data_IF_795171782614
#
_entry.id   IF_795171782614
#
_cell.length_a   1.000
_cell.length_b   1.000
_cell.length_c   1.000
_cell.angle_alpha   90.00
_cell.angle_beta   90.00
_cell.angle_gamma   90.00
#
_symmetry.space_group_name_H-M   'P 1'
#
loop_
_entity.id
_entity.type
_entity.pdbx_description
1 polymer ?
#
# COMPACT_ATOMS: atom_id res chain seq x y z
N UNK A 1 27.27 20.71 11.60
CA UNK A 1 26.55 21.98 10.61
C UNK A 1 26.50 20.65 9.00
N UNK A 2 27.31 20.49 8.44
CA UNK A 2 26.84 19.07 7.64
C UNK A 2 26.22 18.08 7.72
N UNK A 3 26.06 17.61 8.85
CA UNK A 3 24.95 16.12 9.04
C UNK A 3 23.40 17.05 8.98
N UNK A 4 23.55 18.73 9.71
CA UNK A 4 22.36 19.09 9.34
C UNK A 4 21.76 19.96 8.44
N UNK A 5 23.11 19.93 7.53
CA UNK A 5 22.07 20.78 6.09
C UNK A 5 21.89 19.52 5.15
N UNK A 6 22.30 18.40 5.19
CA UNK A 6 21.99 17.10 4.62
C UNK A 6 20.69 16.50 4.97
N UNK A 7 20.62 16.68 6.19
CA UNK A 7 19.31 16.08 6.85
C UNK A 7 17.78 17.14 6.29
N UNK A 8 18.27 18.98 6.60
CA UNK A 8 17.32 19.39 5.48
C UNK A 8 17.17 19.38 3.96
N UNK A 9 18.07 18.79 3.26
CA UNK A 9 17.80 18.53 2.32
C UNK A 9 17.00 17.35 1.77
N UNK A 10 17.26 16.27 2.87
CA UNK A 10 16.47 15.01 2.65
C UNK A 10 15.15 15.34 2.74
N UNK A 11 14.65 15.81 4.27
CA UNK A 11 13.28 16.12 4.43
C UNK A 11 12.78 17.14 3.06
N UNK A 12 13.68 18.29 2.95
CA UNK A 12 12.65 18.96 1.47
C UNK A 12 12.39 17.86 0.69
N UNK A 13 13.77 17.00 0.27
CA UNK A 13 13.38 15.91 -1.19
C UNK A 13 12.09 15.37 -0.53
N UNK A 14 11.84 14.52 0.51
CA UNK A 14 10.44 14.34 0.94
C UNK A 14 9.37 14.78 0.51
N UNK A 15 9.60 15.71 1.22
CA UNK A 15 8.24 16.88 1.22
C UNK A 15 8.15 17.32 -0.78
N UNK A 16 8.92 17.63 -1.29
CA UNK A 16 8.40 18.03 -2.82
C UNK A 16 8.37 16.54 -3.73
N UNK A 17 8.63 15.43 -3.15
CA UNK A 17 8.46 14.26 -3.67
C UNK A 17 7.14 14.22 -3.14
N UNK A 18 6.59 13.92 -2.30
CA UNK A 18 5.32 13.54 -2.07
C UNK A 18 4.39 14.67 -2.57
N UNK A 19 4.28 15.94 -3.07
CA UNK A 19 3.75 16.94 -3.40
C UNK A 19 3.73 17.20 -5.09
N UNK A 20 4.46 17.21 -5.36
CA UNK A 20 4.83 17.16 -6.76
C UNK A 20 4.11 16.07 -7.54
N UNK A 21 4.46 14.38 -7.58
CA UNK A 21 3.07 13.89 -8.33
C UNK A 21 1.76 13.88 -7.91
N UNK A 22 1.24 14.42 -6.71
CA UNK A 22 0.11 14.57 -6.51
C UNK A 22 -0.65 15.92 -7.09
N UNK A 23 0.11 16.90 -7.57
CA UNK A 23 -0.35 18.24 -7.84
C UNK A 23 -0.18 17.87 -9.77
N UNK A 24 0.67 17.13 -9.98
CA UNK A 24 0.29 16.64 -11.33
C UNK A 24 -0.77 15.79 -11.60
N UNK A 25 -0.98 14.95 -11.00
CA UNK A 25 -1.93 13.68 -10.83
C UNK A 25 -3.40 14.80 -11.39
N UNK A 26 -3.72 15.73 -10.35
CA UNK A 26 -5.14 16.95 -10.44
C UNK A 26 -4.78 17.42 -11.09
N UNK A 27 -3.60 18.10 -11.70
CA UNK A 27 -3.68 19.55 -12.58
C UNK A 27 -3.81 18.51 -14.22
N UNK A 28 -3.59 17.19 -14.10
CA UNK A 28 -3.63 16.72 -15.34
C UNK A 28 -5.14 15.91 -15.71
N UNK A 29 -5.70 15.52 -14.36
CA UNK A 29 -6.81 14.57 -14.41
C UNK A 29 -7.04 13.36 -14.73
N UNK A 30 -5.50 12.67 -14.42
CA UNK A 30 -5.17 11.25 -14.63
C UNK A 30 -6.24 10.55 -14.05
N UNK A 31 -6.59 9.50 -14.99
CA UNK A 31 -7.62 8.21 -14.84
C UNK A 31 -7.03 7.90 -13.42
N UNK A 32 -7.79 6.78 -12.91
CA UNK A 32 -7.94 6.11 -11.25
C UNK A 32 -6.62 5.09 -11.69
N UNK A 33 -6.63 4.98 -12.67
CA UNK A 33 -5.88 3.86 -13.05
C UNK A 33 -4.39 4.11 -13.25
N UNK A 34 -4.62 5.24 -14.25
CA UNK A 34 -2.60 5.84 -14.16
C UNK A 34 -2.62 6.59 -12.97
N UNK A 35 -2.82 7.07 -12.14
CA UNK A 35 -2.55 7.98 -11.03
C UNK A 35 -2.54 6.81 -10.07
N UNK A 36 -3.43 5.83 -9.88
CA UNK A 36 -2.75 4.82 -8.77
C UNK A 36 -1.27 3.81 -9.22
N UNK A 37 -0.69 4.20 -10.67
CA UNK A 37 0.31 3.75 -11.16
C UNK A 37 1.49 4.75 -10.38
N UNK A 38 1.15 6.34 -10.46
CA UNK A 38 2.22 6.84 -10.11
C UNK A 38 2.44 6.94 -8.60
N UNK A 39 1.21 6.68 -8.00
CA UNK A 39 1.48 6.90 -6.56
C UNK A 39 2.01 6.11 -5.64
N UNK A 40 1.61 4.28 -6.25
CA UNK A 40 2.05 3.62 -5.80
C UNK A 40 3.93 3.71 -6.42
N UNK A 41 4.41 3.78 -7.37
CA UNK A 41 5.56 4.00 -7.58
C UNK A 41 6.45 5.03 -7.03
N UNK A 42 5.52 6.00 -6.70
CA UNK A 42 5.91 7.45 -5.89
C UNK A 42 6.02 7.20 -4.31
N UNK A 43 5.62 5.83 -3.55
CA UNK A 43 5.64 5.39 -2.25
C UNK A 43 6.74 4.79 -2.45
N UNK A 44 6.86 3.70 -3.28
CA UNK A 44 7.93 2.37 -3.51
C UNK A 44 9.17 3.57 -3.43
N UNK A 45 9.35 4.22 -4.50
CA UNK A 45 10.75 5.01 -4.54
C UNK A 45 10.94 5.71 -3.03
N UNK A 46 10.10 6.41 -2.25
CA UNK A 46 10.11 7.01 -1.02
C UNK A 46 10.64 5.88 -0.10
N UNK A 47 9.89 4.90 -0.04
CA UNK A 47 10.43 3.61 1.07
C UNK A 47 11.59 3.46 0.40
N UNK A 48 12.17 3.19 -0.55
CA UNK A 48 13.64 2.48 -0.80
C UNK A 48 14.80 3.74 -0.78
N UNK A 49 14.27 4.81 -1.25
CA UNK A 49 15.40 6.00 -0.83
C UNK A 49 15.58 6.29 0.50
N UNK A 50 14.35 5.99 1.71
CA UNK A 50 14.54 5.91 2.96
C UNK A 50 15.31 4.96 3.60
N UNK A 51 14.89 3.98 3.37
CA UNK A 51 16.03 2.67 3.52
C UNK A 51 17.38 2.89 2.93
N UNK A 52 17.39 3.45 1.98
CA UNK A 52 19.22 3.48 1.34
C UNK A 52 19.71 4.35 1.98
N UNK A 53 19.17 5.48 2.16
CA UNK A 53 20.27 6.73 3.19
C UNK A 53 20.12 6.02 4.69
N UNK A 54 19.34 5.50 5.82
CA UNK A 54 19.35 5.13 6.71
C UNK A 54 20.11 3.71 7.04
N UNK A 55 20.49 2.94 5.97
CA UNK A 55 21.13 1.83 6.08
C UNK A 55 23.01 2.14 5.67
N UNK A 56 22.99 2.95 4.98
CA UNK A 56 23.91 4.19 4.77
C UNK A 56 24.60 4.67 5.92
N UNK A 57 23.78 5.81 6.54
CA UNK A 57 24.07 6.56 7.66
C UNK A 57 24.30 5.81 8.60
N UNK A 58 24.14 5.17 9.16
CA UNK A 58 24.37 3.68 10.27
C UNK A 58 25.64 2.93 9.62
N UNK A 59 26.15 2.83 8.75
CA UNK A 59 27.36 2.40 8.09
C UNK A 59 28.45 3.12 8.40
N UNK A 60 28.27 4.78 8.30
CA UNK A 60 29.14 5.90 7.93
C UNK A 60 29.08 5.94 9.62
N UNK A 61 28.25 6.23 10.10
CA UNK A 61 28.72 6.71 11.81
C UNK A 61 29.36 5.44 12.48
N UNK A 62 29.10 4.18 12.24
CA UNK A 62 30.04 3.01 12.43
C UNK A 62 31.52 3.45 11.73
N UNK A 63 31.97 3.02 10.89
CA UNK A 63 33.32 3.64 10.10
C UNK A 63 33.94 4.56 10.56
N UNK A 64 33.05 6.02 11.08
CA UNK A 64 33.75 7.14 11.60
C UNK A 64 33.94 6.30 13.15
N UNK A 65 33.93 6.01 13.82
CA UNK A 65 33.54 5.34 15.06
C UNK A 65 34.85 4.41 15.14
N UNK A 66 34.98 3.78 14.27
CA UNK A 66 36.16 2.17 13.95
C UNK A 66 37.23 3.39 13.24
N UNK A 67 37.44 4.59 12.99
CA UNK A 67 38.41 4.76 12.80
C UNK A 67 38.93 6.26 13.79
N UNK A 68 38.28 6.08 14.70
CA UNK A 68 38.52 7.21 15.94
C UNK A 68 39.27 6.39 17.00
N UNK A 69 39.20 4.89 16.43
CA UNK A 69 39.50 3.85 17.72
C UNK A 69 41.24 4.17 17.14
N UNK A 70 42.07 3.77 18.95
CA UNK A 70 43.41 3.86 18.60
C UNK A 70 44.56 2.31 17.81
N UNK A 71 43.25 1.47 17.97
CA UNK A 71 44.14 -0.13 17.43
C UNK A 71 43.77 -0.57 16.17
N UNK A 72 44.87 -0.81 15.41
CA UNK A 72 45.29 -0.89 13.77
C UNK A 72 45.19 -1.63 13.17
N UNK A 73 44.13 -3.14 13.74
CA UNK A 73 43.76 -3.88 12.70
C UNK A 73 42.24 -4.22 12.17
N UNK A 74 41.70 -2.88 12.16
CA UNK A 74 40.35 -3.00 11.68
C UNK A 74 40.21 -2.60 9.98
N UNK A 75 41.20 -2.70 9.23
CA UNK A 75 40.93 -2.32 8.07
C UNK A 75 40.59 -2.36 6.90
N UNK A 76 40.57 -4.11 6.82
CA UNK A 76 39.00 -4.81 6.16
C UNK A 76 37.74 -4.50 7.09
N UNK A 77 37.45 -4.42 8.04
CA UNK A 77 36.42 -3.58 8.47
C UNK A 77 35.94 -2.27 7.81
N UNK A 78 36.62 -1.48 8.31
CA UNK A 78 36.74 -0.26 7.80
C UNK A 78 36.38 0.10 6.32
N UNK A 79 37.30 -0.98 5.56
CA UNK A 79 36.70 -1.53 3.53
C UNK A 79 35.50 -1.74 3.59
N UNK A 80 34.98 -2.63 4.38
CA UNK A 80 33.74 -3.40 4.37
C UNK A 80 32.37 -2.22 4.43
N UNK A 81 33.00 -1.68 5.58
CA UNK A 81 31.83 -0.30 5.59
C UNK A 81 31.80 1.12 4.58
N UNK A 82 32.18 0.85 3.29
CA UNK A 82 32.50 1.97 2.66
C UNK A 82 31.10 1.90 1.52
N UNK A 83 30.76 3.17 1.19
CA UNK A 83 29.91 3.60 0.48
C UNK A 83 29.56 2.72 -0.43
N UNK A 84 28.56 2.50 -0.82
CA UNK A 84 27.76 1.85 -1.83
C UNK A 84 28.16 1.99 -3.21
N UNK A 85 28.21 1.49 -4.32
CA UNK A 85 28.78 1.46 -5.46
C UNK A 85 27.54 2.25 -6.42
N UNK A 86 27.20 2.66 -7.52
CA UNK A 86 26.26 3.33 -8.12
C UNK A 86 25.34 1.95 -8.82
N UNK A 87 26.26 1.26 -9.32
CA UNK A 87 25.55 -0.09 -9.92
C UNK A 87 25.06 -0.89 -8.67
N UNK A 88 25.01 -0.94 -7.53
CA UNK A 88 24.30 -1.62 -6.23
C UNK A 88 23.13 -1.21 -6.01
N UNK A 89 23.14 0.27 -6.19
CA UNK A 89 22.24 1.01 -5.93
C UNK A 89 21.01 0.99 -7.16
N UNK A 90 21.18 1.40 -7.98
CA UNK A 90 20.80 1.13 -9.09
C UNK A 90 19.96 -0.83 -9.11
N UNK A 91 20.69 -1.67 -9.06
CA UNK A 91 20.04 -2.86 -8.44
C UNK A 91 18.59 -3.03 -7.59
N UNK A 92 19.55 -2.53 -5.91
CA UNK A 92 18.34 -2.16 -5.78
C UNK A 92 16.93 -1.46 -5.88
N UNK A 93 17.13 -0.59 -6.88
CA UNK A 93 16.05 0.38 -7.00
C UNK A 93 14.81 -0.65 -7.68
N UNK A 94 15.27 -1.84 -8.73
CA UNK A 94 14.28 -2.55 -9.06
C UNK A 94 13.73 -3.97 -8.47
N UNK A 95 14.85 -3.70 -7.42
CA UNK A 95 14.80 -5.30 -6.54
C UNK A 95 13.68 -5.27 -6.14
N UNK A 96 13.15 -6.55 -5.98
CA UNK A 96 11.74 -6.76 -5.57
C UNK A 96 11.27 -6.66 -3.34
N UNK A 97 11.88 -5.93 -3.29
CA UNK A 97 13.00 -5.98 -1.64
C UNK A 97 12.84 -3.96 -1.41
N UNK A 98 12.41 -3.44 -0.08
CA UNK A 98 12.26 -2.56 0.26
C UNK A 98 13.76 -2.03 1.42
N UNK A 99 14.09 -3.12 1.29
CA UNK A 99 15.36 -3.60 2.20
C UNK A 99 16.73 -3.43 2.13
N UNK A 100 17.85 -2.32 2.05
CA UNK A 100 18.40 -1.83 1.58
C UNK A 100 19.79 -2.57 1.84
N UNK A 101 20.44 -3.85 1.24
CA UNK A 101 21.37 -4.25 1.68
C UNK A 101 22.24 -4.35 0.19
N UNK A 102 23.67 -4.14 0.51
CA UNK A 102 24.72 -4.25 -0.11
C UNK A 102 25.10 -5.44 -1.27
N UNK A 103 25.08 -7.00 -0.37
CA UNK A 103 24.75 -7.83 -1.20
C UNK A 103 23.30 -8.37 -1.07
N UNK A 104 23.08 -9.29 -2.24
CA UNK A 104 21.63 -10.07 -2.00
C UNK A 104 22.17 -11.39 -2.35
N UNK A 105 21.21 -12.14 -2.07
CA UNK A 105 21.07 -13.60 -2.42
C UNK A 105 20.73 -13.43 -3.64
N UNK A 106 21.39 -14.16 -4.88
CA UNK A 106 21.81 -14.63 -6.19
C UNK A 106 21.01 -15.78 -6.54
N UNK A 107 20.22 -15.97 -7.21
CA UNK A 107 20.68 -17.04 -8.55
C UNK A 107 21.10 -17.29 -9.71
N UNK A 108 21.73 -18.31 -10.02
CA UNK A 108 22.89 -18.59 -11.18
C UNK A 108 22.03 -18.46 -12.70
N UNK A 109 21.24 -18.42 -12.56
CA UNK A 109 20.45 -18.55 -14.07
C UNK A 109 19.01 -18.06 -13.68
N UNK A 110 18.90 -17.52 -15.05
CA UNK A 110 17.24 -16.30 -15.14
C UNK A 110 16.65 -17.90 -15.92
N UNK A 111 15.34 -18.32 -15.62
CA UNK A 111 14.29 -19.24 -16.02
C UNK A 111 13.32 -17.98 -17.01
N UNK A 112 13.60 -17.76 -18.18
CA UNK A 112 12.59 -16.75 -18.91
C UNK A 112 11.25 -17.44 -19.36
N UNK A 113 11.34 -18.70 -19.32
CA UNK A 113 9.57 -19.69 -19.71
C UNK A 113 9.03 -19.38 -18.15
N UNK A 114 9.51 -19.24 -17.13
CA UNK A 114 8.86 -18.97 -15.88
C UNK A 114 8.41 -17.39 -15.63
N UNK A 115 9.69 -16.48 -16.31
CA UNK A 115 9.30 -14.82 -16.50
C UNK A 115 7.74 -15.20 -17.47
N UNK A 116 7.59 -15.54 -18.74
CA UNK A 116 6.80 -15.37 -19.73
C UNK A 116 5.77 -15.60 -19.17
N UNK A 117 5.63 -16.93 -17.98
CA UNK A 117 4.54 -17.19 -17.55
C UNK A 117 3.96 -16.33 -16.19
N UNK A 118 4.50 -16.20 -15.17
CA UNK A 118 3.98 -15.43 -14.24
C UNK A 118 3.73 -13.49 -15.06
N UNK A 119 4.51 -13.19 -16.35
CA UNK A 119 4.02 -12.00 -17.07
C UNK A 119 2.67 -12.45 -17.47
N UNK A 120 2.47 -13.56 -18.13
CA UNK A 120 1.27 -14.07 -18.34
C UNK A 120 -0.16 -13.90 -17.81
N UNK A 121 0.08 -14.24 -16.47
CA UNK A 121 -0.49 -14.38 -15.60
C UNK A 121 -0.95 -12.72 -14.77
N UNK A 122 -0.28 -11.95 -14.66
CA UNK A 122 -0.54 -10.76 -14.16
C UNK A 122 -1.29 -10.17 -15.35
N UNK A 123 -1.11 -10.17 -16.57
CA UNK A 123 -1.80 -9.62 -17.44
C UNK A 123 -3.24 -10.07 -17.64
N UNK A 124 -3.57 -11.64 -17.66
CA UNK A 124 -4.56 -12.38 -17.41
C UNK A 124 -5.50 -11.86 -16.01
N UNK A 125 -4.67 -11.64 -15.02
CA UNK A 125 -5.19 -10.76 -13.42
C UNK A 125 -5.61 -9.43 -13.46
N UNK A 126 -4.79 -8.74 -14.72
CA UNK A 126 -5.62 -7.34 -14.92
C UNK A 126 -6.41 -7.42 -15.61
N UNK A 127 -6.92 -8.43 -16.79
CA UNK A 127 -8.37 -8.24 -17.40
C UNK A 127 -9.16 -9.43 -16.84
N UNK A 128 -9.01 -9.98 -15.51
CA UNK A 128 -9.75 -10.50 -14.73
C UNK A 128 -10.44 -9.36 -13.91
N UNK A 129 -9.75 -8.35 -13.56
CA UNK A 129 -10.22 -7.11 -12.52
C UNK A 129 -11.15 -6.51 -13.58
N UNK A 130 -10.77 -5.74 -15.26
CA UNK A 130 -11.49 -5.33 -15.55
C UNK A 130 -12.78 -6.17 -15.82
N UNK A 131 -12.82 -7.35 -15.84
CA UNK A 131 -14.13 -8.35 -16.32
C UNK A 131 -14.81 -8.01 -15.14
N UNK A 132 -14.57 -8.12 -13.85
CA UNK A 132 -14.79 -7.82 -12.57
C UNK A 132 -16.08 -6.48 -12.84
N UNK A 133 -15.29 -5.36 -12.05
CA UNK A 133 -15.87 -3.92 -12.61
C UNK A 133 -16.73 -4.20 -13.94
N UNK A 134 -16.68 -4.62 -15.11
CA UNK A 134 -17.80 -4.38 -16.04
C UNK A 134 -18.49 -4.89 -15.43
N UNK A 135 -19.13 -5.97 -15.46
CA UNK A 135 -19.66 -7.05 -14.55
C UNK A 135 -20.47 -7.19 -13.23
N UNK A 136 -19.79 -6.93 -12.72
CA UNK A 136 -20.52 -6.66 -11.25
C UNK A 136 -20.25 -5.71 -10.63
N UNK A 137 -19.57 -4.68 -10.71
CA UNK A 137 -19.50 -3.16 -10.01
C UNK A 137 -20.63 -2.23 -11.05
N UNK A 138 -20.25 -2.16 -12.18
CA UNK A 138 -21.12 -0.91 -13.02
C UNK A 138 -22.50 -0.85 -12.87
N UNK A 139 -23.12 -2.21 -13.56
CA UNK A 139 -24.27 -2.48 -13.34
C UNK A 139 -25.09 -2.59 -11.77
N UNK A 140 -24.71 -2.99 -10.80
CA UNK A 140 -24.35 -2.52 -9.60
C UNK A 140 -24.74 -0.89 -9.14
N UNK A 141 -24.34 -0.50 -9.43
CA UNK A 141 -24.02 0.80 -9.39
C UNK A 141 -24.59 1.94 -10.18
N UNK A 142 -24.55 1.77 -11.14
CA UNK A 142 -25.19 2.53 -12.49
C UNK A 142 -26.96 2.63 -12.27
N UNK A 143 -27.29 1.30 -11.78
CA UNK A 143 -28.81 1.64 -11.51
C UNK A 143 -29.00 1.66 -10.09
N UNK A 144 -28.34 2.04 -9.48
CA UNK A 144 -28.52 2.53 -8.00
C UNK A 144 -29.47 4.37 -7.92
N UNK A 145 -30.76 4.52 -7.69
CA UNK A 145 -30.87 5.71 -7.31
C UNK A 145 -30.67 5.97 -6.05
N UNK A 146 -29.77 6.99 -5.97
CA UNK A 146 -29.01 7.75 -4.73
C UNK A 146 -30.31 8.26 -3.96
N UNK A 147 -31.44 8.84 -4.31
CA UNK A 147 -32.28 9.39 -3.51
C UNK A 147 -33.06 8.14 -2.80
N UNK A 148 -33.26 7.15 -3.06
CA UNK A 148 -34.21 5.67 -2.46
C UNK A 148 -33.30 4.93 -1.61
N UNK A 149 -31.76 5.09 -1.37
CA UNK A 149 -31.01 4.35 -0.11
C UNK A 149 -31.84 4.54 0.79
N UNK A 150 -32.65 2.99 0.96
CA UNK A 150 -33.34 2.68 2.52
C UNK A 150 -31.71 1.98 3.15
N UNK A 151 -32.09 1.77 4.18
CA UNK A 151 -31.14 0.59 4.87
C UNK A 151 -31.26 -0.79 4.29
N UNK A 152 -32.71 -1.27 3.72
CA UNK A 152 -32.21 -2.97 3.31
C UNK A 152 -31.65 -2.81 2.00
N UNK A 153 -31.77 -1.97 1.22
CA UNK A 153 -31.37 -1.54 -0.24
C UNK A 153 -29.95 -1.38 0.27
N UNK A 154 -29.31 -0.69 1.17
CA UNK A 154 -27.54 -0.15 1.29
C UNK A 154 -27.21 -1.52 1.71
N UNK A 155 -27.81 -2.30 2.59
CA UNK A 155 -27.38 -4.01 3.20
C UNK A 155 -27.36 -4.81 1.64
N UNK A 156 -28.38 -4.55 0.81
CA UNK A 156 -28.28 -5.49 -0.45
C UNK A 156 -27.04 -5.60 -1.01
N UNK A 157 -26.80 -4.17 -1.47
CA UNK A 157 -25.96 -3.66 -2.09
C UNK A 157 -24.96 -3.93 -1.42
N UNK A 158 -24.54 -3.70 -0.42
CA UNK A 158 -22.92 -4.60 0.31
C UNK A 158 -22.92 -5.36 0.63
N UNK A 159 -23.88 -6.82 0.80
CA UNK A 159 -23.97 -7.81 0.40
C UNK A 159 -23.53 -8.40 -0.88
N UNK A 160 -23.91 -7.82 -2.28
CA UNK A 160 -23.23 -7.79 -3.54
C UNK A 160 -22.09 -7.56 -3.82
N UNK A 161 -21.51 -6.87 -2.85
CA UNK A 161 -20.23 -5.70 -3.03
C UNK A 161 -19.19 -6.57 -2.57
N UNK A 162 -19.79 -8.04 -1.54
CA UNK A 162 -18.38 -8.32 -0.82
C UNK A 162 -17.83 -9.16 -1.98
N UNK A 163 -18.81 -9.97 -2.70
CA UNK A 163 -17.97 -10.58 -4.28
C UNK A 163 -17.00 -10.22 -4.91
N UNK A 164 -17.37 -9.12 -5.35
CA UNK A 164 -16.45 -8.63 -6.31
C UNK A 164 -14.98 -7.91 -5.50
N UNK A 165 -15.44 -7.34 -4.27
CA UNK A 165 -14.55 -6.80 -3.24
C UNK A 165 -13.29 -7.90 -2.80
N UNK A 166 -13.51 -8.94 -2.38
CA UNK A 166 -13.04 -10.14 -2.51
C UNK A 166 -12.11 -10.31 -3.17
N UNK A 167 -12.95 -10.90 -4.54
CA UNK A 167 -12.12 -10.73 -5.79
C UNK A 167 -10.91 -9.63 -6.14
N UNK A 168 -11.06 -8.40 -5.81
CA UNK A 168 -10.16 -7.64 -6.12
C UNK A 168 -9.03 -7.96 -4.59
N UNK A 169 -9.53 -7.92 -3.77
CA UNK A 169 -8.80 -8.87 -3.01
C UNK A 169 -7.47 -9.88 -3.21
N UNK A 170 -8.28 -10.82 -3.83
CA UNK A 170 -7.61 -12.10 -4.36
C UNK A 170 -6.61 -11.54 -5.22
N UNK A 171 -6.71 -11.17 -6.48
CA UNK A 171 -6.22 -11.14 -7.34
C UNK A 171 -5.86 -9.91 -7.51
N UNK A 172 -5.35 -9.53 -6.55
CA UNK A 172 -4.54 -7.97 -6.34
C UNK A 172 -3.42 -8.48 -5.39
N UNK A 173 -4.02 -9.64 -4.90
CA UNK A 173 -2.81 -10.25 -3.60
C UNK A 173 -2.13 -11.25 -5.01
N UNK A 174 -2.22 -11.61 -5.74
CA UNK A 174 -1.97 -12.88 -6.70
C UNK A 174 -1.21 -12.11 -7.66
N UNK A 175 -1.68 -11.24 -8.49
CA UNK A 175 -1.15 -10.65 -9.81
C UNK A 175 -0.17 -9.65 -9.20
N UNK A 176 -0.28 -8.65 -8.10
CA UNK A 176 0.87 -8.21 -7.64
C UNK A 176 2.42 -8.75 -6.64
N UNK A 177 1.45 -9.27 -6.00
CA UNK A 177 2.19 -9.85 -4.78
C UNK A 177 3.22 -11.25 -5.05
N UNK A 178 2.30 -11.93 -5.55
CA UNK A 178 2.64 -13.62 -6.24
C UNK A 178 3.51 -13.30 -7.60
N UNK A 179 2.73 -12.91 -8.29
CA UNK A 179 3.27 -13.12 -10.14
C UNK A 179 4.49 -11.86 -10.36
N UNK A 180 3.82 -10.60 -10.50
CA UNK A 180 4.58 -10.14 -10.79
C UNK A 180 5.76 -9.28 -9.75
N UNK A 181 6.29 -9.55 -8.27
CA UNK A 181 7.15 -9.58 -7.73
C UNK A 181 7.94 -11.16 -8.20
N UNK A 182 7.42 -12.28 -8.15
CA UNK A 182 8.55 -13.19 -8.68
C UNK A 182 9.08 -13.01 -10.25
N UNK A 183 8.14 -11.75 -11.07
CA UNK A 183 8.52 -12.24 -12.12
C UNK A 183 9.56 -11.05 -11.97
N UNK A 184 9.70 -9.91 -11.63
CA UNK A 184 11.17 -9.39 -11.34
C UNK A 184 11.94 -10.02 -10.20
N UNK A 185 11.86 -10.74 -9.34
CA UNK A 185 12.96 -11.78 -8.48
C UNK A 185 13.80 -12.83 -9.96
N UNK A 186 12.94 -13.32 -10.74
CA UNK A 186 13.87 -13.76 -11.63
C UNK A 186 14.47 -13.31 -12.48
N UNK A 187 13.89 -12.20 -13.12
CA UNK A 187 14.39 -11.82 -14.24
C UNK A 187 15.94 -10.63 -13.72
N UNK A 188 15.51 -10.43 -12.29
CA UNK A 188 17.02 -9.74 -11.64
C UNK A 188 17.70 -10.57 -10.92
N UNK A 189 17.31 -11.90 -10.87
CA UNK A 189 18.21 -13.69 -10.25
C UNK A 189 17.88 -12.65 -8.72
N UNK A 190 17.26 -12.22 -7.90
CA UNK A 190 16.98 -12.09 -6.88
C UNK A 190 16.37 -13.44 -6.17
N UNK A 191 17.40 -13.97 -5.42
CA UNK A 191 16.70 -15.65 -4.88
C UNK A 191 15.80 -15.44 -3.81
N UNK A 192 15.52 -14.33 -2.79
CA UNK A 192 14.61 -14.40 -1.79
C UNK A 192 13.26 -13.75 -1.83
N UNK A 193 12.90 -14.88 -2.12
CA UNK A 193 11.26 -14.63 -2.83
C UNK A 193 9.99 -14.71 -1.50
N UNK A 194 10.32 -14.79 -0.32
CA UNK A 194 9.65 -14.76 0.67
C UNK A 194 8.88 -13.30 1.06
N UNK A 195 7.67 -13.10 -0.06
CA UNK A 195 7.15 -11.68 -0.50
C UNK A 195 5.67 -11.70 0.45
N UNK A 196 5.12 -13.01 0.82
CA UNK A 196 4.29 -13.02 1.58
C UNK A 196 4.61 -14.58 2.41
N UNK A 197 3.70 -14.51 3.27
CA UNK A 197 4.07 -16.41 4.28
C UNK A 197 2.11 -16.43 4.45
N UNK A 198 1.76 -17.48 4.84
CA UNK A 198 0.65 -18.24 4.49
C UNK A 198 -0.65 -17.34 5.65
N UNK A 199 -0.72 -16.35 5.19
CA UNK A 199 -1.14 -15.40 5.54
C UNK A 199 -3.07 -15.67 5.81
N UNK A 200 -3.76 -16.28 4.97
CA UNK A 200 -4.88 -17.11 4.54
C UNK A 200 -5.41 -17.97 6.03
N UNK A 201 -3.94 -18.52 6.76
CA UNK A 201 -4.03 -19.15 7.89
C UNK A 201 -4.17 -18.64 8.85
N UNK A 202 -4.46 -16.93 9.30
CA UNK A 202 -4.13 -16.05 10.50
C UNK A 202 -5.17 -16.29 11.31
N UNK A 203 -4.81 -16.92 12.35
CA UNK A 203 -5.63 -16.24 13.94
C UNK A 203 -5.79 -15.54 14.29
N UNK A 204 -5.11 -14.22 14.00
CA UNK A 204 -5.04 -13.16 14.65
C UNK A 204 -4.87 -11.90 13.55
N UNK A 205 -5.53 -10.71 13.86
CA UNK A 205 -4.46 -9.51 12.72
C UNK A 205 -3.63 -9.13 12.89
N UNK A 206 -3.03 -9.76 14.03
CA UNK A 206 -1.32 -9.52 14.59
C UNK A 206 -0.74 -10.73 13.59
N UNK A 207 -1.31 -11.50 13.15
CA UNK A 207 -0.24 -12.74 12.35
C UNK A 207 -0.80 -12.36 10.62
N UNK A 208 -1.83 -11.97 10.70
CA UNK A 208 -2.60 -11.55 9.26
C UNK A 208 -1.40 -10.57 8.70
N UNK A 209 -1.11 -9.18 9.54
CA UNK A 209 -0.58 -7.92 9.28
C UNK A 209 0.85 -9.07 8.87
N UNK A 210 1.52 -9.00 9.39
CA UNK A 210 3.24 -10.13 9.69
C UNK A 210 3.41 -10.32 8.27
N UNK A 211 2.32 -11.23 7.58
CA UNK A 211 2.24 -12.21 7.42
C UNK A 211 1.85 -11.92 5.08
N UNK A 212 1.03 -10.88 5.03
CA UNK A 212 -0.16 -10.64 4.11
C UNK A 212 1.34 -10.17 2.93
N UNK A 213 1.91 -9.04 3.04
CA UNK A 213 2.88 -7.90 2.56
C UNK A 213 4.18 -8.31 3.68
N UNK A 214 5.45 -9.53 3.39
CA UNK A 214 6.19 -9.26 4.06
C UNK A 214 6.88 -8.41 3.89
N UNK A 215 7.31 -7.60 2.35
CA UNK A 215 7.70 -6.42 1.85
C UNK A 215 7.99 -5.03 2.71
N UNK A 216 6.49 -4.78 2.60
CA UNK A 216 6.04 -3.75 3.54
C UNK A 216 6.27 -3.73 4.52
N UNK A 217 5.95 -4.99 5.36
CA UNK A 217 5.92 -5.32 6.76
C UNK A 217 6.92 -5.01 7.36
N UNK A 218 8.16 -5.49 6.72
CA UNK A 218 9.41 -5.63 6.98
C UNK A 218 10.20 -4.30 7.05
N UNK A 219 9.76 -3.63 6.36
CA UNK A 219 10.01 -2.03 6.02
C UNK A 219 9.32 -0.85 6.77
N UNK A 220 8.30 -1.31 7.54
CA UNK A 220 7.68 -0.74 8.71
C UNK A 220 8.20 -1.03 10.01
N UNK A 221 8.22 -2.38 10.23
CA UNK A 221 9.31 -3.04 11.69
C UNK A 221 10.79 -2.31 11.87
N UNK A 222 11.42 -2.68 10.71
CA UNK A 222 13.03 -2.19 10.72
C UNK A 222 13.04 -0.64 10.76
N UNK A 223 12.21 0.30 10.12
CA UNK A 223 12.33 1.87 9.91
C UNK A 223 11.02 2.51 10.62
N UNK A 224 10.07 2.08 11.30
CA UNK A 224 9.52 3.07 11.99
C UNK A 224 9.11 1.94 13.47
N UNK A 225 8.60 0.95 13.32
CA UNK A 225 8.44 -0.16 14.43
C UNK A 225 9.84 0.12 15.54
N UNK A 226 10.66 -0.25 15.25
CA UNK A 226 12.01 -0.27 15.71
C UNK A 226 12.46 1.41 16.17
N UNK A 227 12.37 1.99 15.52
CA UNK A 227 12.66 3.38 15.85
C UNK A 227 11.93 4.12 16.94
N UNK A 228 10.91 4.05 16.79
CA UNK A 228 9.32 4.27 17.34
C UNK A 228 9.69 3.63 18.81
N UNK A 229 9.93 2.22 19.03
CA UNK A 229 10.39 1.48 19.95
C UNK A 229 11.23 2.00 20.93
N UNK A 230 12.78 2.08 20.50
CA UNK A 230 13.91 2.85 20.69
C UNK A 230 13.55 4.43 20.88
N UNK A 231 12.73 5.54 20.20
CA UNK A 231 12.36 6.91 21.24
C UNK A 231 11.42 6.82 22.31
N UNK A 232 10.93 5.39 22.64
CA UNK A 232 10.05 5.44 23.59
C UNK A 232 10.21 4.72 24.77
N UNK A 233 11.80 4.66 24.59
CA UNK A 233 12.21 3.96 26.07
C UNK A 233 12.49 2.63 26.13
N UNK A 234 12.16 1.83 24.83
CA UNK A 234 12.26 0.25 24.87
C UNK A 234 11.23 -0.55 26.11
N UNK A 235 10.12 0.67 26.08
CA UNK A 235 9.21 0.08 27.52
C UNK A 235 7.90 -0.22 25.99
N UNK A 236 7.30 0.56 25.54
CA UNK A 236 6.07 0.94 25.26
C UNK A 236 5.60 0.09 23.59
N UNK A 237 5.30 -1.16 23.79
CA UNK A 237 5.21 -1.74 22.38
C UNK A 237 4.07 -1.17 22.02
N UNK A 238 2.84 -1.12 22.42
CA UNK A 238 1.70 -0.58 22.22
C UNK A 238 1.54 0.77 21.16
N UNK A 239 2.16 2.04 21.87
CA UNK A 239 2.31 2.87 21.05
C UNK A 239 2.79 2.71 19.70
N UNK A 240 4.01 1.74 19.77
CA UNK A 240 4.78 1.38 18.18
C UNK A 240 4.41 0.72 17.26
N UNK A 241 3.51 -0.07 18.03
CA UNK A 241 2.46 -0.88 17.10
C UNK A 241 1.16 0.62 16.52
N UNK A 242 0.34 1.23 17.13
CA UNK A 242 -0.52 2.11 17.02
C UNK A 242 0.27 3.18 15.99
N UNK A 243 1.32 3.73 15.91
CA UNK A 243 2.10 4.33 15.26
C UNK A 243 2.16 3.84 13.21
N UNK A 244 3.19 2.57 13.31
CA UNK A 244 3.04 1.83 12.50
C UNK A 244 1.27 1.88 11.53
N UNK A 245 0.36 1.19 12.44
CA UNK A 245 -0.84 1.05 11.63
C UNK A 245 -1.69 2.22 11.54
N UNK A 246 -1.16 3.46 12.08
CA UNK A 246 -1.97 5.04 12.12
C UNK A 246 -0.76 5.54 10.86
N UNK A 247 0.58 5.00 10.69
CA UNK A 247 1.09 5.77 9.48
C UNK A 247 0.79 4.88 8.34
N UNK A 248 0.40 3.60 8.21
CA UNK A 248 0.26 2.76 6.81
C UNK A 248 -1.23 3.07 6.71
N UNK A 249 -2.50 3.38 7.98
CA UNK A 249 -3.59 3.55 7.34
C UNK A 249 -3.50 5.28 6.28
N UNK A 250 -2.71 6.01 6.98
CA UNK A 250 -2.78 7.61 6.50
C UNK A 250 -1.92 7.77 4.65
N UNK A 251 -1.21 6.25 4.75
CA UNK A 251 -0.36 6.63 3.65
C UNK A 251 -1.86 5.50 2.69
N UNK A 252 -2.50 4.90 2.91
CA UNK A 252 -3.60 3.95 1.95
C UNK A 252 -4.94 4.79 1.49
N UNK A 253 -4.78 6.17 2.84
CA UNK A 253 -5.96 6.92 2.31
C UNK A 253 -5.60 8.01 1.33
N UNK A 254 -4.12 8.20 1.77
CA UNK A 254 -3.29 9.63 0.77
C UNK A 254 -3.40 8.79 -0.73
N UNK A 255 -3.08 7.54 -1.02
CA UNK A 255 -3.33 6.93 -2.61
C UNK A 255 -4.69 6.96 -2.88
N UNK A 256 -5.63 6.76 -2.09
CA UNK A 256 -7.20 6.48 -2.27
C UNK A 256 -7.65 8.38 -3.04
N UNK A 257 -7.26 9.03 -1.90
CA UNK A 257 -7.97 10.03 -1.95
C UNK A 257 -7.45 10.78 -3.71
N UNK A 258 -6.00 10.66 -3.92
CA UNK A 258 -5.54 10.91 -5.03
C UNK A 258 -5.75 10.20 -6.24
N UNK A 259 -5.74 8.91 -5.85
CA UNK A 259 -6.13 7.98 -7.40
C UNK A 259 -7.49 8.27 -7.64
N UNK A 260 -8.52 8.59 -6.37
CA UNK A 260 -10.13 9.00 -7.06
C UNK A 260 -10.19 10.49 -7.10
N UNK A 261 -9.54 11.45 -6.90
CA UNK A 261 -9.84 12.61 -6.65
C UNK A 261 -10.90 13.23 -6.07
N UNK A 262 -11.03 12.82 -5.01
CA UNK A 262 -11.76 12.82 -3.43
C UNK A 262 -11.64 12.30 -2.20
N UNK A 263 -12.46 13.43 -1.33
CA UNK A 263 -11.72 12.78 -0.07
C UNK A 263 -13.11 11.98 0.45
N UNK A 264 -12.92 10.62 0.68
CA UNK A 264 -13.36 9.40 1.61
C UNK A 264 -13.00 8.62 2.58
N UNK A 265 -12.97 9.20 3.81
CA UNK A 265 -11.61 8.33 4.90
C UNK A 265 -12.00 6.81 5.17
N UNK A 266 -12.97 5.82 4.36
CA UNK A 266 -13.07 4.87 4.50
C UNK A 266 -11.76 3.93 4.76
N UNK A 267 -11.17 3.85 4.24
CA UNK A 267 -9.15 2.85 4.25
C UNK A 267 -9.14 3.54 5.46
N UNK A 268 -8.90 4.69 5.77
CA UNK A 268 -8.38 5.24 7.23
C UNK A 268 -8.94 4.58 8.32
N UNK A 269 -10.49 4.63 8.61
CA UNK A 269 -11.62 4.23 8.96
C UNK A 269 -11.09 2.69 9.44
N UNK A 270 -10.94 2.22 8.49
CA UNK A 270 -11.61 0.53 8.80
C UNK A 270 -9.81 0.16 9.02
N UNK A 271 -8.97 0.62 8.37
CA UNK A 271 -7.61 0.38 9.24
C UNK A 271 -7.50 0.86 10.74
N UNK A 272 -7.31 2.24 10.83
CA UNK A 272 -7.21 2.70 11.93
C UNK A 272 -7.81 2.32 13.42
N UNK A 273 -9.44 2.10 12.92
CA UNK A 273 -10.72 1.47 14.20
C UNK A 273 -10.13 0.22 14.15
N UNK A 274 -10.81 -0.61 12.93
CA UNK A 274 -11.03 -1.76 12.88
C UNK A 274 -9.99 -2.75 12.92
N UNK A 275 -8.86 -2.57 12.35
CA UNK A 275 -7.84 -3.02 11.73
C UNK A 275 -6.91 -2.89 13.46
N UNK A 276 -6.75 -1.51 14.33
CA UNK A 276 -6.34 -1.33 15.32
C UNK A 276 -7.25 -2.37 16.90
N UNK A 277 -8.53 -2.15 16.93
CA UNK A 277 -9.64 -2.93 17.53
C UNK A 277 -9.58 -4.21 17.37
N UNK A 278 -8.92 -4.87 16.13
CA UNK A 278 -9.00 -6.40 16.30
C UNK A 278 -7.78 -6.93 16.67
N UNK A 279 -6.93 -6.03 16.43
CA UNK A 279 -5.43 -6.26 16.92
C UNK A 279 -5.24 -6.25 18.15
N UNK A 280 -5.98 -5.23 19.26
CA UNK A 280 -5.86 -5.81 20.68
C UNK A 280 -6.92 -6.26 21.13
N UNK A 281 -8.40 -6.55 20.64
CA UNK A 281 -9.34 -7.08 21.73
C UNK A 281 -9.46 -8.58 21.25
N UNK A 282 -8.80 -9.07 19.85
CA UNK A 282 -9.28 -9.94 19.93
C UNK A 282 -7.99 -11.48 20.59
N UNK A 283 -8.39 -12.19 21.11
CA UNK A 283 -7.41 -12.85 21.77
C UNK A 283 -6.45 -13.74 20.45
N UNK A 284 -5.13 -14.00 21.09
CA UNK A 284 -4.09 -14.60 20.69
C UNK A 284 -4.13 -16.26 20.56
N UNK A 285 -5.69 -16.54 20.10
CA UNK A 285 -5.93 -18.11 20.16
C UNK A 285 -5.61 -18.89 18.73
N UNK A 286 -5.06 -19.73 19.07
CA UNK A 286 -4.95 -20.49 17.60
C UNK A 286 -6.02 -21.57 17.27
N UNK A 287 -7.73 -21.21 17.58
CA UNK A 287 -8.67 -21.45 17.20
C UNK A 287 -9.59 -21.16 15.77
N UNK A 288 -9.85 -22.19 15.20
CA UNK A 288 -10.48 -22.16 14.02
C UNK A 288 -11.52 -21.28 14.00
N UNK A 289 -12.09 -20.97 14.67
CA UNK A 289 -12.79 -19.54 15.40
C UNK A 289 -12.47 -18.62 14.75
N UNK A 290 -11.49 -17.84 15.53
CA UNK A 290 -10.48 -16.83 15.00
C UNK A 290 -10.07 -16.55 14.03
N UNK A 291 -9.69 -17.67 12.55
CA UNK A 291 -9.52 -17.75 11.55
C UNK A 291 -10.81 -17.15 10.64
N UNK A 292 -11.74 -17.66 10.66
CA UNK A 292 -13.07 -17.45 10.00
C UNK A 292 -13.14 -15.92 10.36
N UNK A 293 -13.77 -15.53 11.98
CA UNK A 293 -13.95 -14.03 12.03
C UNK A 293 -12.83 -13.47 11.40
N UNK A 294 -11.35 -13.58 11.23
CA UNK A 294 -10.50 -12.71 10.29
C UNK A 294 -11.07 -12.71 9.14
N UNK A 295 -11.31 -13.88 8.44
CA UNK A 295 -11.62 -14.21 6.84
C UNK A 295 -13.07 -13.32 7.11
N UNK A 296 -13.93 -13.49 7.60
CA UNK A 296 -15.43 -12.14 7.42
C UNK A 296 -15.37 -11.24 7.54
N UNK A 297 -14.16 -10.52 8.61
CA UNK A 297 -14.03 -9.24 8.59
C UNK A 297 -12.99 -9.17 7.47
N UNK A 298 -12.51 -9.41 6.99
CA UNK A 298 -11.68 -9.27 5.98
C UNK A 298 -12.29 -8.84 4.87
N UNK A 299 -13.41 -10.11 4.35
CA UNK A 299 -14.61 -9.90 3.02
C UNK A 299 -15.44 -8.81 3.54
N UNK A 300 -15.82 -8.56 4.67
CA UNK A 300 -16.82 -7.73 5.00
C UNK A 300 -16.01 -6.11 4.63
N UNK A 301 -14.94 -5.87 5.41
CA UNK A 301 -14.09 -4.69 5.12
C UNK A 301 -13.98 -4.50 3.61
N UNK A 302 -13.45 -5.18 2.81
CA UNK A 302 -13.15 -5.06 1.07
C UNK A 302 -14.32 -4.98 0.77
N UNK A 303 -15.64 -5.39 1.12
CA UNK A 303 -17.11 -5.26 0.73
C UNK A 303 -17.30 -3.85 0.85
N UNK A 304 -17.16 -3.24 2.27
CA UNK A 304 -17.36 -2.15 3.03
C UNK A 304 -16.16 -0.90 1.57
N UNK A 305 -15.26 -1.50 1.82
CA UNK A 305 -14.41 -0.19 0.53
C UNK A 305 -14.97 0.16 -0.95
N UNK A 306 -15.34 -1.43 -1.36
CA UNK A 306 -15.62 -1.60 -2.72
C UNK A 306 -16.87 -0.48 -2.37
N UNK A 307 -17.94 -1.13 -1.81
CA UNK A 307 -19.46 -0.05 -1.79
C UNK A 307 -19.59 1.30 -1.74
N UNK A 308 -18.39 1.54 -0.72
CA UNK A 308 -18.83 3.20 -0.22
C UNK A 308 -17.75 3.75 -1.86
N UNK A 309 -16.85 3.52 -2.36
CA UNK A 309 -16.04 4.08 -3.23
C UNK A 309 -16.75 4.35 -4.76
N UNK A 310 -17.58 3.21 -4.86
CA UNK A 310 -18.18 3.19 -5.81
C UNK A 310 -19.73 3.96 -5.71
N UNK A 311 -19.95 3.76 -4.60
CA UNK A 311 -21.23 4.53 -4.41
C UNK A 311 -21.24 5.93 -4.52
N UNK A 312 -19.89 6.56 -3.61
CA UNK A 312 -19.62 8.00 -3.76
C UNK A 312 -18.77 8.13 -5.51
N UNK A 313 -18.27 7.17 -5.93
CA UNK A 313 -17.76 7.75 -7.03
C UNK A 313 -19.28 8.62 -8.79
N UNK A 314 -20.10 7.39 -8.12
CA UNK A 314 -21.32 7.66 -9.31
C UNK A 314 -22.09 8.63 -7.95
N UNK A 315 -22.16 9.04 -7.37
CA UNK A 315 -22.66 9.88 -6.85
C UNK A 315 -21.97 11.66 -7.38
N UNK A 316 -20.77 11.55 -7.76
CA UNK A 316 -20.04 12.46 -7.91
C UNK A 316 -20.77 12.59 -9.69
N UNK A 317 -20.30 11.87 -10.18
CA UNK A 317 -20.99 11.32 -11.94
C UNK A 317 -22.12 12.46 -11.81
N UNK A 318 -23.56 11.80 -10.87
CA UNK A 318 -24.54 11.88 -11.52
C UNK A 318 -25.06 13.30 -10.41
N UNK A 319 -24.13 14.10 -9.92
CA UNK A 319 -24.74 15.19 -9.33
C UNK A 319 -23.00 16.34 -9.68
N UNK A 320 -22.70 16.45 -10.70
CA UNK A 320 -21.68 17.21 -10.54
C UNK A 320 -22.08 18.63 -10.09
N UNK A 321 -20.81 19.67 -9.44
CA UNK A 321 -20.60 20.94 -8.76
C UNK A 321 -19.50 21.84 -9.07
N UNK A 322 -19.22 22.49 -8.55
CA UNK A 322 -17.96 23.45 -8.81
C UNK A 322 -16.93 22.86 -8.17
N UNK A 323 -15.69 22.73 -8.67
CA UNK A 323 -14.54 22.05 -8.68
C UNK A 323 -13.88 22.82 -7.60
N UNK A 324 -14.37 22.79 -6.01
CA UNK A 324 -14.54 23.99 -5.25
C UNK A 324 -13.00 22.92 -3.94
N UNK A 325 -12.54 23.50 -3.26
CA UNK A 325 -11.31 22.59 -2.57
C UNK A 325 -12.57 21.80 -1.43
N UNK A 326 -13.73 22.53 -0.92
CA UNK A 326 -14.83 22.01 -0.36
C UNK A 326 -15.48 20.89 -0.97
N UNK A 327 -15.75 21.12 -2.17
CA UNK A 327 -16.52 20.00 -2.48
C UNK A 327 -15.86 18.31 -2.96
N UNK A 328 -14.58 18.48 -2.48
CA UNK A 328 -13.42 17.32 -2.63
C UNK A 328 -13.72 16.76 -1.20
N UNK A 329 -14.04 17.48 0.00
CA UNK A 329 -14.33 16.92 1.19
C UNK A 329 -15.35 16.95 1.65
N UNK A 330 -16.13 17.33 1.29
CA UNK A 330 -17.47 17.22 1.84
C UNK A 330 -18.40 15.81 0.29
N UNK A 331 -18.54 14.75 1.23
CA UNK A 331 -19.05 13.09 0.63
C UNK A 331 -20.53 13.66 -0.20
N UNK A 332 -20.79 13.43 -1.63
CA UNK A 332 -22.01 13.34 -2.18
C UNK A 332 -22.84 12.46 -2.03
N UNK A 333 -22.49 10.79 -1.58
CA UNK A 333 -23.28 10.03 -1.09
C UNK A 333 -24.57 10.59 -0.52
N UNK A 334 -24.16 11.63 0.77
CA UNK A 334 -24.83 11.79 1.78
C UNK A 334 -25.48 13.50 1.11
N UNK A 335 -24.81 14.27 0.88
CA UNK A 335 -25.41 15.54 0.04
C UNK A 335 -26.35 15.25 -0.86
N UNK A 336 -25.70 14.00 -1.50
CA UNK A 336 -26.54 14.70 -3.15
C UNK A 336 -28.08 13.98 -3.05
N UNK A 337 -28.99 14.55 -2.61
CA UNK A 337 -30.66 14.38 -3.51
C UNK A 337 -31.18 14.85 -4.67
N UNK A 338 -30.52 14.30 -5.92
CA UNK A 338 -31.22 14.37 -7.29
C UNK A 338 -32.34 14.65 -7.01
N UNK A 339 -32.43 15.66 -8.31
CA UNK A 339 -33.64 16.00 -8.68
C UNK A 339 -33.96 14.93 -9.63
N UNK A 340 -35.08 14.54 -10.21
CA UNK A 340 -34.69 13.32 -11.29
C UNK A 340 -34.18 13.64 -12.40
N UNK A 341 -34.55 12.95 -13.47
CA UNK A 341 -33.40 12.03 -14.10
C UNK A 341 -33.52 12.58 -15.37
N UNK A 342 -32.25 13.21 -16.02
CA UNK A 342 -32.74 12.89 -17.49
C UNK A 342 -31.55 11.95 -18.12
N UNK A 343 -31.89 10.55 -18.09
CA UNK A 343 -30.84 9.30 -18.90
C UNK A 343 -30.04 10.06 -19.94
N UNK A 344 -28.34 9.79 -19.15
CA UNK A 344 -27.84 9.67 -20.45
C UNK A 344 -26.75 8.40 -19.85
N UNK A 345 -26.51 7.52 -20.26
CA UNK A 345 -25.78 6.38 -20.28
C UNK A 345 -24.26 6.64 -20.92
N UNK A 346 -23.45 7.23 -19.86
CA UNK A 346 -22.08 7.58 -20.77
C UNK A 346 -21.08 6.48 -19.89
N UNK A 347 -20.34 6.03 -20.77
CA UNK A 347 -19.12 5.04 -20.44
C UNK A 347 -18.50 5.71 -19.74
N UNK A 348 -17.79 4.79 -18.87
CA UNK A 348 -16.36 5.15 -17.83
C UNK A 348 -15.26 4.89 -18.55
N UNK A 349 -14.29 6.06 -18.63
CA UNK A 349 -12.87 5.66 -19.14
C UNK A 349 -12.86 5.55 -17.84
N UNK A 350 -11.84 3.92 -17.52
CA UNK A 350 -11.17 2.99 -16.67
C UNK A 350 -9.56 3.46 -17.30
#
# INVERSE_FOLDING_TARGET
>A
IYDVTWLIIYITYIILFLVFPCREIVNHQLPVASSLIVLIEQLRQLMKTHSFIRENVEKVHLQCRLISEPNTNKNNEIKQLSCPDFSQYLYFLFAPTLIYRDNYPRNKVIHWDYVLQMFGQVIAAIFYVYYVVVRFCIPTFANLNQNQITLPIFISVLFNSIMPGSLFLLLGFYGFLHCWLNAFAEMLRFADRMFYKDWWNSTSFAAYYRTWNVVVHDWLYTYVYREVFLLTGGKNRVIAAMCVVLLSATFHEYVMIFALGFFYPIMFVLFAVFGMGFFFLLPRNKGVVFNILVWTSLLVGVGLQSCFYFMEAYARKSCPANDTFWDKLVPRSIVCRMALPSAKILHIDL
#
